data_IF_138598097455
#
_entry.id   IF_138598097455
#
_cell.length_a   1.000
_cell.length_b   1.000
_cell.length_c   1.000
_cell.angle_alpha   90.00
_cell.angle_beta   90.00
_cell.angle_gamma   90.00
#
_symmetry.space_group_name_H-M   'P 1'
#
loop_
_entity.id
_entity.type
_entity.pdbx_description
1 polymer ?
#
# COMPACT_ATOMS: atom_id res chain seq x y z
N UNK A 1 -27.23 1.15 -18.94
CA UNK A 1 -25.56 1.32 -19.07
C UNK A 1 -25.29 0.02 -19.03
N UNK A 2 -24.85 -0.57 -19.98
CA UNK A 2 -24.26 -1.91 -20.11
C UNK A 2 -22.95 -1.32 -19.36
N UNK A 3 -22.40 -2.50 -18.27
CA UNK A 3 -21.01 -2.17 -17.70
C UNK A 3 -19.54 -2.05 -18.81
N UNK A 4 -19.54 -2.33 -19.80
CA UNK A 4 -18.70 -2.54 -21.04
C UNK A 4 -18.88 -1.02 -21.67
N UNK A 5 -19.96 -0.59 -21.47
CA UNK A 5 -20.23 0.54 -22.13
C UNK A 5 -19.61 1.77 -21.54
N UNK A 6 -20.25 1.62 -19.88
CA UNK A 6 -19.32 2.47 -19.06
C UNK A 6 -17.63 2.67 -19.10
N UNK A 7 -17.55 1.45 -18.68
CA UNK A 7 -15.86 1.17 -19.50
C UNK A 7 -14.90 1.64 -20.00
N UNK A 8 -15.70 1.73 -21.29
CA UNK A 8 -14.99 2.35 -22.36
C UNK A 8 -15.59 3.89 -22.58
N UNK A 9 -16.57 4.55 -21.81
CA UNK A 9 -16.85 6.03 -21.92
C UNK A 9 -15.92 6.57 -20.78
N UNK A 10 -15.53 5.79 -19.94
CA UNK A 10 -15.32 6.33 -18.21
C UNK A 10 -13.65 6.46 -18.77
N UNK A 11 -13.03 5.47 -19.13
CA UNK A 11 -11.47 4.69 -19.15
C UNK A 11 -11.26 4.57 -20.23
N UNK A 12 -11.91 3.98 -21.65
CA UNK A 12 -10.89 3.63 -23.01
C UNK A 12 -10.95 2.39 -22.83
N UNK A 13 -11.13 1.29 -21.84
CA UNK A 13 -10.62 0.31 -21.95
C UNK A 13 -12.13 -0.69 -22.79
N UNK A 14 -11.86 -1.79 -23.75
CA UNK A 14 -12.41 -2.49 -24.44
C UNK A 14 -12.60 -3.28 -23.71
N UNK A 15 -12.27 -4.19 -22.55
CA UNK A 15 -12.49 -5.10 -21.35
C UNK A 15 -12.32 -5.21 -20.56
N UNK A 16 -12.96 -5.49 -19.41
CA UNK A 16 -12.65 -5.89 -17.85
C UNK A 16 -11.30 -6.91 -18.34
N UNK A 17 -10.25 -6.79 -16.95
CA UNK A 17 -9.81 -7.54 -16.48
C UNK A 17 -10.34 -8.50 -15.88
N UNK A 18 -9.77 -10.17 -15.81
CA UNK A 18 -10.55 -11.94 -14.89
C UNK A 18 -11.21 -10.61 -13.49
N UNK A 19 -11.69 -10.98 -13.00
CA UNK A 19 -12.44 -10.58 -11.89
C UNK A 19 -12.72 -9.49 -11.58
N UNK A 20 -13.07 -8.09 -12.16
CA UNK A 20 -12.82 -7.07 -12.56
C UNK A 20 -14.57 -6.59 -12.38
N UNK A 21 -15.02 -6.98 -13.23
CA UNK A 21 -16.29 -7.17 -13.44
C UNK A 21 -17.33 -7.86 -12.82
N UNK A 22 -17.22 -8.96 -11.54
CA UNK A 22 -18.09 -9.46 -11.20
C UNK A 22 -17.53 -8.55 -9.60
N UNK A 23 -16.72 -8.08 -9.18
CA UNK A 23 -16.36 -7.05 -8.31
C UNK A 23 -17.35 -6.08 -8.94
N UNK A 24 -17.48 -5.34 -9.78
CA UNK A 24 -18.14 -4.12 -10.02
C UNK A 24 -19.83 -4.42 -10.18
N UNK A 25 -20.01 -5.61 -10.43
CA UNK A 25 -21.45 -6.08 -10.53
C UNK A 25 -22.04 -6.30 -8.90
N UNK A 26 -20.89 -7.14 -7.69
CA UNK A 26 -21.59 -7.05 -7.00
C UNK A 26 -21.76 -5.97 -5.77
N UNK A 27 -21.15 -4.91 -5.82
CA UNK A 27 -20.75 -3.91 -5.79
C UNK A 27 -22.17 -3.01 -5.69
N UNK A 28 -22.40 -2.88 -7.41
CA UNK A 28 -23.82 -2.17 -7.70
C UNK A 28 -25.32 -2.31 -7.42
N UNK A 29 -24.96 -4.01 -6.84
CA UNK A 29 -25.77 -4.82 -6.24
C UNK A 29 -26.20 -4.69 -4.89
N UNK A 30 -25.33 -3.70 -4.21
CA UNK A 30 -25.33 -3.21 -3.12
C UNK A 30 -25.04 -4.62 -1.95
N UNK A 31 -24.37 -5.26 -2.57
CA UNK A 31 -24.06 -6.59 -1.54
C UNK A 31 -22.76 -6.07 -0.95
N UNK A 32 -22.11 -5.97 0.48
CA UNK A 32 -20.70 -6.30 1.07
C UNK A 32 -19.60 -6.88 0.53
N UNK A 33 -18.61 -6.12 -0.80
CA UNK A 33 -17.64 -7.20 -1.18
C UNK A 33 -16.19 -7.07 -0.63
N UNK A 34 -15.54 -8.23 -0.52
CA UNK A 34 -14.01 -8.20 -0.43
C UNK A 34 -13.52 -8.59 -1.66
N UNK A 35 -12.61 -8.21 -2.37
CA UNK A 35 -11.93 -8.20 -3.51
C UNK A 35 -10.40 -8.13 -3.34
N UNK A 36 -9.97 -9.64 -3.57
CA UNK A 36 -8.39 -10.00 -3.41
C UNK A 36 -8.27 -10.29 -4.55
N UNK A 37 -7.61 -9.28 -5.29
CA UNK A 37 -6.90 -8.84 -6.95
C UNK A 37 -5.76 -8.81 -7.30
N UNK A 38 -4.96 -9.60 -7.69
CA UNK A 38 -3.24 -9.40 -7.66
C UNK A 38 -2.81 -7.73 -7.99
N UNK A 39 -1.52 -7.74 -7.34
CA UNK A 39 -1.02 -6.44 -7.89
C UNK A 39 -0.89 -6.18 -9.39
N UNK A 40 -1.28 -4.93 -9.73
CA UNK A 40 -1.68 -4.58 -10.96
C UNK A 40 -2.75 -5.23 -11.64
N UNK A 41 -3.78 -5.80 -11.01
CA UNK A 41 -5.03 -6.54 -11.14
C UNK A 41 -6.23 -5.56 -11.43
N UNK A 42 -5.76 -4.09 -11.58
CA UNK A 42 -6.40 -3.11 -12.25
C UNK A 42 -7.73 -2.56 -10.70
N UNK A 43 -7.19 -3.01 -9.12
CA UNK A 43 -8.61 -2.86 -8.19
C UNK A 43 -9.23 -1.69 -8.08
N UNK A 44 -7.80 -0.63 -8.67
CA UNK A 44 -8.20 1.03 -8.56
C UNK A 44 -10.21 0.96 -9.37
N UNK A 45 -10.16 0.37 -10.74
CA UNK A 45 -11.32 0.43 -11.59
C UNK A 45 -12.76 -0.01 -10.53
N UNK A 46 -12.34 -0.92 -9.87
CA UNK A 46 -13.37 -1.86 -8.73
C UNK A 46 -14.24 -0.83 -8.23
N UNK A 47 -13.88 0.61 -7.58
CA UNK A 47 -14.25 1.44 -7.19
C UNK A 47 -14.64 2.51 -7.96
N UNK A 48 -13.64 2.94 -8.63
CA UNK A 48 -13.63 4.14 -9.71
C UNK A 48 -15.04 4.00 -10.58
N UNK A 49 -15.24 2.98 -11.02
CA UNK A 49 -16.24 2.76 -12.09
C UNK A 49 -17.50 3.10 -11.69
N UNK A 50 -17.80 2.01 -10.25
CA UNK A 50 -18.90 2.20 -9.71
C UNK A 50 -19.35 3.79 -9.11
N UNK A 51 -18.15 4.38 -8.54
CA UNK A 51 -18.00 5.57 -8.17
C UNK A 51 -18.46 6.92 -9.13
N UNK A 52 -18.32 6.47 -10.41
CA UNK A 52 -19.41 7.13 -11.80
C UNK A 52 -20.52 7.11 -12.25
N UNK A 53 -21.12 5.43 -11.23
CA UNK A 53 -22.14 5.08 -11.68
C UNK A 53 -23.20 5.60 -10.82
N UNK A 54 -22.63 5.65 -9.85
CA UNK A 54 -23.93 6.00 -8.28
C UNK A 54 -24.00 7.39 -8.02
N UNK A 55 -24.43 7.72 -7.46
CA UNK A 55 -25.18 8.93 -7.43
C UNK A 55 -24.33 9.47 -6.00
N UNK A 56 -24.05 11.02 -5.43
CA UNK A 56 -23.04 11.20 -4.56
C UNK A 56 -21.56 11.29 -4.57
N UNK A 57 -20.64 11.06 -3.65
CA UNK A 57 -19.45 10.43 -3.11
C UNK A 57 -18.54 9.72 -2.85
N UNK A 58 -17.87 9.18 -4.01
CA UNK A 58 -17.46 7.62 -3.08
C UNK A 58 -16.04 8.13 -2.28
N UNK A 59 -16.09 7.29 -1.02
CA UNK A 59 -15.06 7.34 -0.53
C UNK A 59 -14.21 6.19 -0.59
N UNK A 60 -12.44 6.61 -0.20
CA UNK A 60 -11.62 5.49 -0.75
C UNK A 60 -10.39 5.63 0.27
N UNK A 61 -10.96 4.73 1.17
CA UNK A 61 -10.10 5.01 2.69
C UNK A 61 -8.27 3.84 2.33
N UNK A 62 -7.42 4.70 1.77
CA UNK A 62 -5.99 4.28 1.35
C UNK A 62 -4.82 4.43 2.57
N UNK A 63 -3.91 3.58 2.40
CA UNK A 63 -2.79 4.08 3.34
C UNK A 63 -1.73 5.11 2.55
N UNK A 64 -1.52 5.06 1.46
CA UNK A 64 -0.69 5.39 0.17
C UNK A 64 -0.49 6.67 0.00
N UNK A 65 -0.30 7.95 0.41
CA UNK A 65 -0.13 9.23 0.09
C UNK A 65 0.28 9.64 -1.31
N UNK A 66 1.74 8.84 -1.47
CA UNK A 66 1.86 9.41 -2.73
C UNK A 66 1.04 8.62 -4.01
N UNK A 67 0.30 7.25 -3.58
CA UNK A 67 -0.70 6.62 -4.76
C UNK A 67 -1.75 7.54 -4.51
N UNK A 68 -2.69 8.01 -3.79
CA UNK A 68 -3.85 9.04 -3.64
C UNK A 68 -3.44 10.47 -4.75
N UNK A 69 -2.31 10.44 -5.03
CA UNK A 69 -1.66 12.23 -5.43
C UNK A 69 -1.87 11.52 -6.98
N UNK A 70 -1.11 10.28 -7.03
CA UNK A 70 -1.63 10.01 -8.29
C UNK A 70 -2.73 9.31 -8.86
N UNK A 71 -3.18 8.94 -8.12
CA UNK A 71 -4.70 8.70 -8.89
C UNK A 71 -5.81 9.65 -9.02
N UNK A 72 -5.29 10.58 -8.45
CA UNK A 72 -6.29 11.89 -8.15
C UNK A 72 -6.03 12.59 -9.64
N UNK A 73 -4.82 12.36 -9.51
CA UNK A 73 -4.07 13.33 -10.62
C UNK A 73 -4.96 12.80 -12.03
N UNK A 74 -4.39 10.90 -11.85
CA UNK A 74 -4.84 10.33 -13.09
C UNK A 74 -6.33 10.31 -13.71
N UNK A 75 -7.21 10.94 -12.30
CA UNK A 75 -9.05 10.76 -12.50
C UNK A 75 -9.17 12.36 -13.19
N UNK A 76 -8.89 13.33 -12.48
CA UNK A 76 -8.80 14.80 -13.04
C UNK A 76 -8.41 14.92 -14.50
N UNK A 77 -7.01 13.99 -14.92
CA UNK A 77 -6.83 14.36 -16.45
C UNK A 77 -8.05 13.54 -17.08
N UNK A 78 -8.68 12.75 -17.06
CA UNK A 78 -10.07 12.74 -17.57
C UNK A 78 -11.68 13.03 -17.15
N UNK A 79 -11.44 14.19 -16.73
CA UNK A 79 -12.49 15.07 -16.49
C UNK A 79 -12.98 15.04 -15.46
N UNK A 80 -12.96 13.99 -13.99
CA UNK A 80 -12.99 13.31 -13.19
C UNK A 80 -12.87 13.95 -11.76
N UNK A 81 -13.90 14.46 -11.31
CA UNK A 81 -13.76 15.14 -10.49
C UNK A 81 -13.22 14.58 -8.85
N UNK A 82 -12.16 14.73 -8.83
CA UNK A 82 -11.52 14.12 -7.36
C UNK A 82 -10.67 14.39 -6.70
N UNK A 83 -10.53 14.62 -5.26
CA UNK A 83 -9.47 15.19 -4.62
C UNK A 83 -8.88 13.85 -3.42
N UNK A 84 -8.01 14.89 -2.25
CA UNK A 84 -7.31 13.83 -1.53
C UNK A 84 -7.33 14.52 0.23
N UNK A 85 -7.58 13.99 0.83
CA UNK A 85 -7.18 14.58 2.36
C UNK A 85 -6.63 13.53 3.12
N UNK A 86 -5.40 14.07 3.33
CA UNK A 86 -3.95 13.29 4.30
C UNK A 86 -3.17 14.75 5.01
N UNK A 87 -2.34 14.02 5.82
CA UNK A 87 -1.01 14.77 6.43
C UNK A 87 -0.74 15.80 5.54
N UNK A 88 -0.20 15.67 4.41
CA UNK A 88 0.16 16.35 3.69
C UNK A 88 -0.25 17.84 3.40
N UNK A 89 -0.94 18.20 2.99
CA UNK A 89 -1.96 19.60 3.07
C UNK A 89 -1.83 19.98 3.82
N UNK A 90 -1.31 21.55 3.50
CA UNK A 90 -1.52 22.91 3.89
C UNK A 90 -2.71 23.40 4.39
N UNK A 91 -3.07 23.89 5.37
CA UNK A 91 -4.06 23.85 6.17
C UNK A 91 -5.40 24.89 5.45
N UNK A 92 -4.87 25.76 4.38
CA UNK A 92 -5.25 26.61 3.23
C UNK A 92 -6.38 25.34 2.71
N UNK A 93 -4.78 24.08 1.78
CA UNK A 93 -5.41 23.66 0.75
C UNK A 93 -6.75 22.40 1.22
N UNK A 94 -6.57 22.32 2.73
CA UNK A 94 -7.15 21.56 3.35
C UNK A 94 -8.85 22.31 3.51
N UNK A 95 -8.69 23.03 4.17
CA UNK A 95 -10.04 24.30 3.78
C UNK A 95 -10.56 24.34 2.85
N UNK A 96 -9.92 24.61 1.91
CA UNK A 96 -10.68 24.36 0.35
C UNK A 96 -11.13 23.04 -0.07
N UNK A 97 -10.18 21.92 0.22
CA UNK A 97 -10.79 21.03 -0.34
C UNK A 97 -12.15 20.40 0.53
N UNK A 98 -12.29 20.58 1.57
CA UNK A 98 -13.08 20.30 2.77
C UNK A 98 -14.17 21.09 2.03
N UNK A 99 -14.49 22.53 1.54
CA UNK A 99 -15.45 23.27 1.72
C UNK A 99 -15.76 23.08 -0.25
N UNK A 100 -15.04 22.38 -1.19
CA UNK A 100 -15.64 21.90 -1.99
C UNK A 100 -16.31 20.61 -1.35
N UNK A 101 -15.68 19.86 -0.69
CA UNK A 101 -16.17 18.44 -0.51
C UNK A 101 -17.90 19.13 0.04
N UNK A 102 -18.36 19.72 0.50
CA UNK A 102 -19.59 20.14 1.54
C UNK A 102 -20.45 20.51 -0.15
N UNK A 103 -20.23 21.05 -0.84
CA UNK A 103 -21.09 21.52 -1.92
C UNK A 103 -21.04 20.57 -2.87
N UNK A 104 -20.48 18.96 -2.69
CA UNK A 104 -20.80 18.10 -3.55
C UNK A 104 -19.90 18.07 -5.14
N UNK A 105 -19.39 18.88 -4.75
CA UNK A 105 -17.96 19.11 -6.03
C UNK A 105 -17.08 18.02 -6.29
N UNK A 106 -16.94 16.54 -5.95
CA UNK A 106 -16.38 16.04 -5.87
C UNK A 106 -16.77 14.14 -6.46
N UNK A 107 -16.64 13.50 -7.23
CA UNK A 107 -16.92 12.07 -6.96
C UNK A 107 -16.19 10.97 -6.51
N UNK A 108 -15.11 11.91 -6.13
CA UNK A 108 -14.41 10.59 -5.44
C UNK A 108 -13.80 11.11 -4.36
N UNK A 109 -13.54 10.83 -3.33
CA UNK A 109 -12.73 11.24 -2.28
C UNK A 109 -11.43 10.45 -1.76
N UNK A 110 -9.76 10.47 -2.00
CA UNK A 110 -9.30 9.75 -1.11
C UNK A 110 -9.00 10.17 0.05
N UNK A 111 -8.85 9.31 1.47
CA UNK A 111 -8.93 10.00 2.53
C UNK A 111 -7.58 8.77 3.47
N UNK A 112 -6.71 9.45 4.06
CA UNK A 112 -5.72 8.59 4.96
C UNK A 112 -6.61 8.22 6.01
N UNK A 113 -5.92 7.03 6.50
CA UNK A 113 -6.72 6.65 8.05
C UNK A 113 -6.74 7.27 8.89
N UNK A 114 -5.60 8.06 9.03
CA UNK A 114 -5.42 8.85 10.57
C UNK A 114 -6.47 10.11 10.33
N UNK A 115 -6.97 10.42 9.04
CA UNK A 115 -7.72 11.91 8.74
C UNK A 115 -9.38 10.98 8.88
N UNK A 116 -9.76 9.88 8.27
CA UNK A 116 -11.10 9.30 8.00
C UNK A 116 -11.97 9.92 9.09
N UNK A 117 -11.61 9.79 10.46
CA UNK A 117 -12.27 10.29 11.75
C UNK A 117 -11.85 11.41 11.91
N UNK A 118 -11.30 12.50 11.54
CA UNK A 118 -10.96 13.90 12.14
C UNK A 118 -12.72 14.35 12.44
N UNK A 119 -12.96 15.03 13.11
CA UNK A 119 -14.08 15.71 13.35
C UNK A 119 -14.49 17.08 12.35
N UNK A 120 -13.45 17.29 11.59
CA UNK A 120 -13.65 18.65 10.25
C UNK A 120 -13.85 17.56 9.10
N UNK A 121 -12.96 16.33 8.87
CA UNK A 121 -13.79 15.56 7.83
C UNK A 121 -15.26 14.95 7.82
N UNK A 122 -15.77 14.39 9.02
CA UNK A 122 -16.49 14.19 9.12
C UNK A 122 -17.80 15.34 9.27
N UNK A 123 -17.42 16.49 10.08
CA UNK A 123 -18.27 17.94 9.45
C UNK A 123 -18.67 18.29 8.02
N UNK A 124 -17.29 17.90 7.41
CA UNK A 124 -17.33 18.39 5.77
C UNK A 124 -18.03 17.11 5.26
N UNK A 125 -18.31 16.42 5.73
CA UNK A 125 -19.04 14.92 4.62
C UNK A 125 -20.84 15.29 5.45
N UNK A 126 -21.08 16.06 6.10
CA UNK A 126 -22.73 16.14 6.45
C UNK A 126 -23.14 16.46 5.72
N UNK A 127 -24.25 15.72 5.32
CA UNK A 127 -25.15 16.32 3.85
C UNK A 127 -24.76 15.46 2.71
N UNK A 128 -23.84 14.95 2.78
CA UNK A 128 -23.03 14.12 1.99
C UNK A 128 -24.14 13.11 1.34
N UNK A 129 -24.16 12.25 0.16
CA UNK A 129 -24.72 11.16 -0.02
C UNK A 129 -23.48 10.35 -0.39
N UNK A 130 -23.14 9.37 0.70
CA UNK A 130 -21.99 8.73 0.39
C UNK A 130 -22.51 7.21 -0.32
N UNK A 131 -22.26 6.83 -1.56
CA UNK A 131 -22.45 5.75 -2.42
C UNK A 131 -21.99 4.03 -1.71
N UNK A 132 -20.69 4.79 -1.80
CA UNK A 132 -19.68 3.76 -1.66
C UNK A 132 -18.44 4.14 -0.88
N UNK A 133 -18.49 3.37 0.55
CA UNK A 133 -17.08 2.97 0.94
C UNK A 133 -15.95 2.28 0.38
N UNK A 134 -15.04 2.32 -0.21
CA UNK A 134 -13.69 1.67 -0.62
C UNK A 134 -12.71 1.75 0.38
N UNK A 135 -12.56 0.23 1.11
CA UNK A 135 -10.97 0.21 1.90
C UNK A 135 -10.24 -0.53 1.24
N UNK A 136 -8.87 0.22 0.44
CA UNK A 136 -7.84 -0.27 -0.06
C UNK A 136 -6.98 -0.81 1.08
N UNK A 137 -6.02 -1.28 0.28
CA UNK A 137 -5.54 -2.17 1.47
C UNK A 137 -5.98 -2.67 2.45
N UNK A 138 -7.08 -3.34 2.42
CA UNK A 138 -7.45 -4.17 3.41
C UNK A 138 -7.00 -4.90 4.15
N UNK A 139 -5.59 -5.52 4.01
CA UNK A 139 -5.06 -6.06 4.88
C UNK A 139 -4.37 -5.90 5.78
N UNK A 140 -4.21 -4.37 6.11
CA UNK A 140 -3.97 -3.78 6.92
C UNK A 140 -4.85 -3.56 8.39
N UNK A 141 -6.25 -4.28 8.50
CA UNK A 141 -6.99 -4.25 9.25
C UNK A 141 -6.08 -5.33 9.98
N UNK A 142 -5.77 -6.17 9.53
CA UNK A 142 -5.41 -7.41 10.38
C UNK A 142 -4.28 -7.65 10.93
N UNK A 143 -3.67 -7.92 12.04
CA UNK A 143 -2.57 -8.13 12.99
C UNK A 143 -1.71 -9.46 12.15
N UNK A 144 -2.41 -10.60 11.28
CA UNK A 144 -1.98 -11.15 10.68
C UNK A 144 -1.71 -10.99 9.28
N UNK A 145 -2.05 -9.64 9.23
CA UNK A 145 -1.68 -9.01 7.85
C UNK A 145 -0.08 -8.17 7.70
N UNK A 146 0.39 -8.03 6.60
CA UNK A 146 2.08 -7.65 6.48
C UNK A 146 2.78 -6.23 7.40
N UNK A 147 1.05 -5.48 7.02
CA UNK A 147 1.31 -4.03 6.86
C UNK A 147 0.25 -3.25 8.06
N UNK A 148 -0.04 -4.39 9.22
CA UNK A 148 -1.19 -4.08 10.21
C UNK A 148 -0.87 -2.50 10.67
N UNK A 149 -2.22 -1.62 10.52
CA UNK A 149 -2.09 -0.47 10.96
C UNK A 149 -3.42 -0.39 11.80
N UNK A 150 -3.31 0.10 13.00
CA UNK A 150 -4.74 0.45 14.37
C UNK A 150 -5.67 0.87 13.79
N UNK A 151 -5.15 2.40 12.63
CA UNK A 151 -6.46 3.23 12.39
C UNK A 151 -7.27 2.81 11.19
N UNK A 152 -7.14 1.09 10.83
CA UNK A 152 -8.19 0.86 9.99
C UNK A 152 -8.90 -0.10 10.88
N UNK A 153 -8.93 -0.16 11.79
CA UNK A 153 -9.89 -1.46 12.86
C UNK A 153 -10.93 -0.11 13.48
N UNK A 154 -11.15 0.67 13.29
CA UNK A 154 -11.87 1.91 13.29
C UNK A 154 -12.17 3.17 12.21
N UNK A 155 -12.43 1.89 11.26
CA UNK A 155 -12.89 2.40 9.83
C UNK A 155 -14.49 2.42 10.05
N UNK A 156 -14.75 0.97 10.91
CA UNK A 156 -16.34 0.80 10.83
C UNK A 156 -17.29 2.03 11.62
N UNK A 157 -16.50 2.47 12.91
CA UNK A 157 -16.93 3.51 13.57
C UNK A 157 -17.58 4.75 12.64
N UNK A 158 -16.38 5.22 11.34
CA UNK A 158 -16.81 5.99 10.60
C UNK A 158 -17.84 5.72 9.98
N UNK A 159 -17.79 4.82 9.16
CA UNK A 159 -18.81 4.09 8.30
C UNK A 159 -20.21 4.71 8.50
N UNK A 160 -20.44 4.09 10.08
CA UNK A 160 -21.78 4.14 10.48
C UNK A 160 -21.96 6.12 10.84
N UNK A 161 -21.27 7.20 10.98
CA UNK A 161 -21.27 8.51 10.87
C UNK A 161 -21.64 8.77 9.83
N UNK A 162 -20.84 8.04 8.57
CA UNK A 162 -21.27 8.66 6.88
C UNK A 162 -22.30 8.28 6.76
N UNK A 163 -23.04 6.89 7.11
CA UNK A 163 -24.11 6.53 6.26
C UNK A 163 -23.90 5.63 4.92
N UNK A 164 -22.61 4.91 4.68
CA UNK A 164 -22.35 4.47 3.71
C UNK A 164 -23.14 3.72 3.03
N UNK A 165 -23.94 3.31 2.34
CA UNK A 165 -24.75 2.45 1.50
C UNK A 165 -24.04 1.36 0.80
N UNK A 166 -22.97 1.47 0.73
CA UNK A 166 -22.02 -0.02 0.17
C UNK A 166 -20.65 -0.18 0.70
N UNK A 167 -20.12 -1.26 1.28
CA UNK A 167 -18.32 -1.25 1.57
C UNK A 167 -18.19 -2.24 0.76
N UNK A 168 -16.59 -1.90 -0.39
CA UNK A 168 -15.98 -2.42 -0.70
C UNK A 168 -14.35 -2.55 -0.04
N UNK A 169 -14.35 -4.22 0.33
CA UNK A 169 -12.71 -4.22 0.81
C UNK A 169 -12.10 -4.37 -0.31
N UNK A 170 -10.83 -4.22 -0.58
CA UNK A 170 -9.55 -4.54 -1.56
C UNK A 170 -8.33 -4.80 -0.83
N UNK A 171 -7.38 -5.94 -1.73
CA UNK A 171 -6.45 -6.04 -0.89
C UNK A 171 -5.84 -7.22 -2.15
N UNK A 172 -4.50 -6.97 -2.41
CA UNK A 172 -3.69 -7.73 -3.31
C UNK A 172 -3.23 -9.50 -2.23
N UNK A 173 -3.32 -9.32 -0.93
CA UNK A 173 -3.20 -10.46 -0.81
C UNK A 173 -4.13 -10.72 0.60
N UNK A 174 -4.53 -11.56 1.18
CA UNK A 174 -5.38 -12.15 2.19
C UNK A 174 -5.63 -13.29 2.25
N UNK A 175 -5.08 -14.12 3.42
CA UNK A 175 -5.29 -15.44 3.80
C UNK A 175 -6.32 -15.80 4.56
N UNK A 176 -7.30 -16.87 4.94
CA UNK A 176 -8.90 -17.05 5.14
C UNK A 176 -8.56 -16.53 6.72
N UNK A 177 -7.98 -16.31 7.23
CA UNK A 177 -7.76 -15.54 8.73
C UNK A 177 -7.83 -14.23 8.63
N UNK A 178 -7.13 -13.31 7.53
CA UNK A 178 -7.09 -12.18 7.10
C UNK A 178 -8.65 -11.41 6.67
N UNK A 179 -9.42 -13.01 5.64
CA UNK A 179 -10.14 -12.34 5.32
C UNK A 179 -11.39 -12.18 6.34
N UNK A 180 -11.14 -12.94 7.31
CA UNK A 180 -12.51 -13.07 8.13
C UNK A 180 -12.15 -11.72 9.05
N UNK A 181 -10.88 -11.51 9.43
CA UNK A 181 -10.47 -10.36 10.34
C UNK A 181 -10.84 -8.69 9.50
N UNK A 182 -10.81 -8.94 8.27
CA UNK A 182 -11.42 -7.94 7.03
C UNK A 182 -13.08 -7.59 7.48
N UNK A 183 -14.07 -8.58 7.52
CA UNK A 183 -14.96 -8.64 7.31
C UNK A 183 -15.79 -8.38 8.92
N UNK A 184 -15.01 -8.78 9.52
CA UNK A 184 -15.10 -8.48 11.14
C UNK A 184 -15.51 -7.00 11.36
N UNK A 185 -14.19 -6.88 11.11
CA UNK A 185 -13.79 -5.35 11.42
C UNK A 185 -14.64 -4.04 10.99
N UNK A 186 -14.60 -4.55 9.57
CA UNK A 186 -15.62 -3.53 8.83
C UNK A 186 -17.06 -3.56 8.62
N UNK A 187 -17.47 -4.59 10.22
CA UNK A 187 -18.82 -4.69 9.95
C UNK A 187 -19.48 -5.72 8.81
N UNK A 188 -18.89 -6.22 8.02
CA UNK A 188 -19.42 -6.85 6.59
C UNK A 188 -20.27 -8.23 6.95
N UNK A 189 -21.45 -8.55 6.98
CA UNK A 189 -22.49 -9.35 6.69
C UNK A 189 -22.42 -10.08 6.04
N UNK A 190 -21.85 -11.18 5.68
CA UNK A 190 -22.45 -12.30 4.44
C UNK A 190 -21.89 -11.33 3.51
N UNK A 191 -20.48 -11.01 3.51
CA UNK A 191 -19.74 -10.38 1.94
C UNK A 191 -19.61 -11.43 0.94
N UNK A 192 -20.05 -11.06 -0.60
CA UNK A 192 -19.33 -11.68 -1.55
C UNK A 192 -17.83 -11.53 -1.50
N UNK A 193 -17.14 -12.94 -1.62
CA UNK A 193 -15.69 -12.96 -1.44
C UNK A 193 -15.32 -12.95 -3.04
N UNK A 194 -14.61 -12.29 -3.56
CA UNK A 194 -13.80 -12.59 -4.67
C UNK A 194 -12.29 -12.66 -4.88
N UNK A 195 -11.85 -13.52 -5.50
CA UNK A 195 -10.37 -14.26 -5.05
C UNK A 195 -10.48 -14.46 -6.49
N UNK A 196 -9.14 -13.41 -7.31
CA UNK A 196 -8.58 -13.91 -8.52
C UNK A 196 -7.18 -14.00 -8.35
N UNK A 197 -6.87 -15.36 -8.81
CA UNK A 197 -5.65 -15.95 -8.42
C UNK A 197 -4.54 -15.12 -8.13
N UNK A 198 -3.44 -15.58 -7.53
CA UNK A 198 -2.13 -15.06 -7.78
C UNK A 198 -1.06 -15.12 -8.96
N UNK A 199 -1.61 -15.72 -10.10
CA UNK A 199 -0.57 -16.28 -10.92
C UNK A 199 -0.38 -15.08 -11.29
N UNK A 200 1.19 -14.86 -12.07
CA UNK A 200 1.65 -14.13 -12.87
C UNK A 200 2.68 -14.88 -14.15
N UNK A 201 1.60 -15.71 -15.22
CA UNK A 201 2.43 -16.06 -16.01
C UNK A 201 3.68 -15.49 -16.91
N UNK A 202 3.54 -14.50 -16.98
CA UNK A 202 4.38 -13.25 -17.80
C UNK A 202 6.08 -13.40 -16.45
N UNK A 203 5.65 -13.48 -15.37
CA UNK A 203 6.96 -13.47 -14.42
C UNK A 203 7.79 -14.46 -13.96
N UNK A 204 8.45 -14.96 -14.66
CA UNK A 204 9.79 -15.64 -14.37
C UNK A 204 10.31 -15.46 -12.92
N UNK A 205 10.46 -16.34 -12.04
CA UNK A 205 10.54 -16.12 -10.26
C UNK A 205 11.84 -17.16 -10.38
N UNK A 206 12.88 -16.53 -9.86
CA UNK A 206 14.11 -17.57 -10.17
C UNK A 206 14.84 -17.16 -8.07
N UNK A 207 15.15 -18.01 -7.67
CA UNK A 207 16.35 -18.01 -6.37
C UNK A 207 17.52 -18.82 -6.64
N UNK A 208 17.90 -18.00 -6.38
CA UNK A 208 19.73 -18.21 -6.79
C UNK A 208 20.43 -18.11 -5.07
N UNK A 209 20.72 -19.11 -4.63
CA UNK A 209 21.96 -19.09 -3.70
C UNK A 209 23.23 -18.81 -3.98
N UNK A 210 23.49 -17.65 -2.98
CA UNK A 210 25.28 -17.07 -3.17
C UNK A 210 25.84 -17.07 -2.01
N UNK A 211 27.58 -16.78 -2.30
CA UNK A 211 28.19 -17.16 -1.15
C UNK A 211 28.14 -16.01 -0.05
N UNK A 212 28.00 -14.53 -0.67
CA UNK A 212 27.70 -13.23 -0.49
C UNK A 212 27.85 -11.99 -1.00
N UNK A 213 28.43 -10.95 -0.89
CA UNK A 213 27.80 -9.82 -0.86
C UNK A 213 28.58 -9.58 -2.64
N UNK A 214 29.95 -10.44 -3.20
CA UNK A 214 30.31 -10.13 -4.22
C UNK A 214 29.45 -11.02 -5.12
N UNK A 215 29.02 -11.97 -4.75
CA UNK A 215 28.29 -12.75 -5.61
C UNK A 215 27.24 -12.47 -5.90
N UNK A 216 26.34 -12.04 -4.86
CA UNK A 216 25.24 -10.92 -5.46
C UNK A 216 25.14 -9.95 -6.37
N UNK A 217 26.21 -9.14 -5.71
CA UNK A 217 26.32 -7.80 -6.90
C UNK A 217 27.02 -8.25 -7.94
N UNK A 218 27.65 -9.92 -8.65
CA UNK A 218 27.79 -9.94 -9.85
C UNK A 218 26.91 -10.13 -10.48
N UNK A 219 25.75 -10.95 -9.99
CA UNK A 219 24.36 -11.26 -10.18
C UNK A 219 23.75 -10.21 -10.75
N UNK A 220 23.63 -9.60 -10.16
CA UNK A 220 22.69 -7.97 -10.04
C UNK A 220 23.59 -7.33 -11.49
N UNK A 221 24.51 -7.37 -11.60
CA UNK A 221 25.02 -6.33 -12.63
C UNK A 221 25.01 -7.55 -13.91
N UNK A 222 25.08 -8.29 -13.93
CA UNK A 222 24.26 -9.58 -14.70
C UNK A 222 22.99 -8.70 -15.41
N UNK A 223 22.08 -9.31 -14.55
CA UNK A 223 20.44 -8.93 -14.31
C UNK A 223 20.85 -7.45 -14.97
N UNK A 224 21.30 -6.37 -14.56
CA UNK A 224 21.07 -5.07 -14.51
C UNK A 224 21.53 -4.50 -16.27
N UNK A 225 22.51 -5.79 -16.87
CA UNK A 225 23.46 -5.62 -18.12
C UNK A 225 22.29 -6.29 -19.59
N UNK A 226 21.06 -7.09 -18.89
CA UNK A 226 20.55 -7.96 -19.97
C UNK A 226 19.11 -6.93 -20.54
N UNK A 227 18.89 -5.66 -19.64
CA UNK A 227 17.84 -4.58 -20.33
C UNK A 227 17.02 -4.00 -19.66
N UNK A 228 16.45 -2.90 -20.47
CA UNK A 228 15.13 -2.09 -19.44
C UNK A 228 14.98 -1.68 -18.00
N UNK A 229 14.31 -1.25 -17.55
CA UNK A 229 14.03 -0.58 -16.02
C UNK A 229 14.19 -1.57 -15.14
N UNK A 230 14.57 -1.19 -14.14
CA UNK A 230 14.22 -2.52 -12.75
C UNK A 230 14.37 -1.88 -11.60
N UNK A 231 13.94 -2.68 -10.82
CA UNK A 231 13.85 -2.40 -9.05
C UNK A 231 14.94 -3.37 -8.62
N UNK A 232 15.73 -3.03 -7.44
CA UNK A 232 16.75 -3.68 -6.17
C UNK A 232 15.79 -3.64 -4.80
N UNK A 233 15.71 -4.34 -4.55
CA UNK A 233 15.31 -4.58 -3.40
C UNK A 233 16.54 -4.90 -2.42
N UNK A 234 16.97 -3.92 -0.91
CA UNK A 234 18.14 -4.32 -0.30
C UNK A 234 17.60 -3.91 1.64
N UNK A 235 17.65 -5.05 2.12
CA UNK A 235 17.09 -4.59 3.70
C UNK A 235 17.29 -3.27 4.57
N UNK A 236 18.90 -2.98 3.76
CA UNK A 236 19.64 -1.79 4.72
C UNK A 236 19.60 -0.34 4.04
N UNK A 237 19.55 0.81 4.48
CA UNK A 237 20.52 1.85 4.01
C UNK A 237 21.52 1.78 2.94
N UNK A 238 22.29 1.04 4.10
CA UNK A 238 24.08 1.03 3.57
C UNK A 238 23.86 -0.26 2.45
N UNK A 239 23.15 -1.39 2.06
CA UNK A 239 23.07 -1.97 1.21
C UNK A 239 22.12 -1.40 -0.21
N UNK A 240 21.43 -0.56 -0.24
CA UNK A 240 21.06 0.59 -0.90
C UNK A 240 21.72 1.16 -1.44
N UNK A 241 22.97 2.04 -1.17
CA UNK A 241 24.12 2.57 -0.96
C UNK A 241 25.35 1.55 -2.26
N UNK A 242 25.66 0.87 -1.20
CA UNK A 242 26.62 -0.01 -1.85
C UNK A 242 26.28 -0.58 -2.98
N UNK A 243 24.67 -1.04 -3.33
CA UNK A 243 24.47 -1.79 -4.77
C UNK A 243 24.37 -0.45 -5.83
N UNK A 244 23.97 0.45 -5.44
CA UNK A 244 23.88 2.26 -5.87
C UNK A 244 25.22 2.23 -6.88
N UNK A 245 26.38 2.12 -5.65
CA UNK A 245 27.96 2.74 -6.07
C UNK A 245 28.41 1.55 -7.16
N UNK A 246 27.97 0.06 -6.75
CA UNK A 246 28.81 -0.85 -7.68
C UNK A 246 27.44 -0.67 -9.46
N UNK A 247 26.56 -0.15 -9.60
CA UNK A 247 26.14 -0.15 -10.87
C UNK A 247 26.36 0.97 -11.06
N UNK A 248 26.75 1.96 -10.59
CA UNK A 248 27.16 3.18 -11.49
C UNK A 248 28.69 3.19 -11.72
N UNK A 249 29.85 2.55 -10.64
CA UNK A 249 30.87 2.38 -11.01
C UNK A 249 31.18 1.24 -12.55
N UNK A 250 30.25 0.49 -12.70
CA UNK A 250 30.14 -0.21 -14.04
C UNK A 250 28.80 0.68 -15.21
N UNK A 251 28.88 1.35 -15.27
CA UNK A 251 28.43 2.53 -16.38
C UNK A 251 26.76 2.47 -16.34
N UNK A 252 26.34 1.79 -15.29
CA UNK A 252 24.76 1.63 -15.21
C UNK A 252 24.06 2.91 -14.25
N UNK A 253 23.40 3.59 -15.15
CA UNK A 253 21.93 4.36 -14.18
C UNK A 253 21.02 3.83 -12.80
N UNK A 254 21.76 4.16 -12.05
CA UNK A 254 21.12 3.78 -10.84
C UNK A 254 21.08 5.02 -9.69
N UNK A 255 19.62 4.48 -9.07
CA UNK A 255 19.05 6.08 -8.11
C UNK A 255 19.27 4.82 -6.93
N UNK A 256 19.19 6.11 -5.71
CA UNK A 256 18.78 5.11 -4.25
C UNK A 256 17.66 5.53 -3.89
N UNK A 257 16.57 4.88 -3.16
CA UNK A 257 15.30 5.34 -2.27
C UNK A 257 15.88 4.91 -1.18
N UNK A 258 15.39 5.04 0.24
CA UNK A 258 15.25 4.75 1.25
C UNK A 258 14.53 5.68 2.60
N UNK A 259 14.13 5.11 3.01
CA UNK A 259 13.72 6.50 4.63
C UNK A 259 14.71 7.24 5.15
N UNK A 260 15.87 8.04 4.92
CA UNK A 260 17.06 8.23 5.45
C UNK A 260 17.12 9.55 4.43
N UNK A 261 16.36 9.78 3.43
CA UNK A 261 16.19 10.92 2.24
C UNK A 261 15.25 11.99 2.54
N UNK A 262 15.79 12.83 2.07
CA UNK A 262 14.77 14.04 2.39
C UNK A 262 13.82 13.30 1.38
N UNK A 263 12.48 14.19 1.75
CA UNK A 263 11.02 14.01 1.18
C UNK A 263 11.14 14.84 -0.35
N UNK A 264 11.84 15.79 -0.61
CA UNK A 264 12.46 16.53 -2.08
C UNK A 264 13.16 15.70 -2.72
N UNK A 265 13.87 15.22 -2.26
CA UNK A 265 15.01 14.28 -2.91
C UNK A 265 14.24 12.51 -2.77
N UNK A 266 13.65 12.21 -2.11
CA UNK A 266 12.94 11.13 -2.54
C UNK A 266 11.72 11.32 -3.50
N UNK A 267 10.91 12.43 -3.36
CA UNK A 267 10.12 12.83 -4.81
C UNK A 267 10.82 12.80 -6.27
N UNK A 268 12.19 13.54 -6.36
CA UNK A 268 12.95 13.85 -7.37
C UNK A 268 13.59 12.26 -7.70
N UNK A 269 14.22 11.51 -7.31
CA UNK A 269 14.40 9.87 -7.59
C UNK A 269 13.51 8.86 -8.29
N UNK A 270 12.31 9.20 -7.68
CA UNK A 270 11.18 8.37 -8.05
C UNK A 270 10.51 8.71 -9.05
N UNK A 271 10.45 10.56 -9.47
CA UNK A 271 10.13 10.90 -10.72
C UNK A 271 11.06 10.61 -12.11
N UNK A 272 12.21 10.48 -11.81
CA UNK A 272 13.52 10.57 -12.84
C UNK A 272 13.48 8.70 -12.79
N UNK A 273 13.30 7.47 -11.99
CA UNK A 273 13.03 6.22 -12.57
C UNK A 273 11.80 6.28 -12.94
N UNK A 274 10.69 6.55 -12.80
CA UNK A 274 9.07 6.86 -13.28
C UNK A 274 9.53 7.31 -14.46
N UNK A 275 9.46 8.51 -15.03
CA UNK A 275 10.33 9.22 -16.50
C UNK A 275 10.92 8.61 -17.20
N UNK A 276 11.97 7.48 -16.72
CA UNK A 276 12.92 6.55 -17.75
C UNK A 276 14.01 7.27 -17.67
N UNK A 277 14.16 8.37 -17.10
CA UNK A 277 16.00 9.13 -16.48
C UNK A 277 16.55 8.03 -16.35
N UNK A 278 16.10 7.55 -15.19
CA UNK A 278 16.99 6.61 -14.48
C UNK A 278 16.48 5.50 -14.76
N UNK A 279 17.38 4.12 -15.40
CA UNK A 279 16.63 3.02 -15.77
C UNK A 279 16.37 2.06 -14.30
N UNK A 280 17.71 2.06 -13.51
CA UNK A 280 17.53 1.35 -12.28
C UNK A 280 17.03 2.32 -10.83
N UNK A 281 16.47 1.71 -10.07
CA UNK A 281 16.06 2.02 -8.71
C UNK A 281 16.05 0.85 -7.25
N UNK A 282 17.66 1.47 -7.17
CA UNK A 282 17.64 0.65 -6.01
C UNK A 282 17.12 0.84 -4.37
N UNK A 283 16.44 0.29 -3.85
CA UNK A 283 15.84 0.33 -2.66
C UNK A 283 15.18 0.20 -1.64
N UNK A 284 15.00 0.15 -0.54
CA UNK A 284 14.44 -0.25 0.66
C UNK A 284 12.75 -0.68 0.75
N UNK A 285 12.62 -1.37 1.75
CA UNK A 285 11.06 -1.83 1.37
C UNK A 285 9.97 -0.31 1.97
N UNK A 286 10.76 0.84 1.93
CA UNK A 286 10.46 2.29 1.73
C UNK A 286 9.72 2.37 0.28
N UNK A 287 10.29 1.95 -0.69
CA UNK A 287 10.26 2.15 -2.27
C UNK A 287 9.13 1.18 -2.53
N UNK A 288 7.83 0.93 -2.55
CA UNK A 288 6.99 0.46 -2.93
C UNK A 288 5.26 0.44 -3.09
N UNK A 289 5.05 0.86 -2.14
CA UNK A 289 3.15 0.94 -1.84
C UNK A 289 2.92 2.16 -3.37
N UNK A 290 2.60 2.31 -4.29
CA UNK A 290 2.03 3.51 -5.18
C UNK A 290 2.82 3.85 -6.66
N UNK A 291 4.69 2.76 -6.72
CA UNK A 291 4.78 2.64 -8.19
C UNK A 291 3.97 3.12 -9.59
N UNK A 292 3.47 3.34 -10.08
CA UNK A 292 2.55 3.09 -11.25
C UNK A 292 3.61 3.29 -12.37
N UNK A 293 4.93 2.08 -12.61
CA UNK A 293 5.20 1.81 -13.70
C UNK A 293 5.00 0.55 -14.75
N UNK A 294 4.47 0.66 -15.77
CA UNK A 294 3.92 -0.67 -16.55
C UNK A 294 4.98 -1.44 -16.92
N UNK A 295 6.11 -0.99 -17.36
CA UNK A 295 7.43 -1.93 -18.30
C UNK A 295 8.60 -1.67 -17.38
N UNK A 296 8.46 -2.19 -15.95
CA UNK A 296 9.30 -2.83 -15.03
C UNK A 296 9.57 -4.53 -15.88
N UNK A 297 10.90 -4.55 -16.27
CA UNK A 297 10.96 -5.58 -16.77
C UNK A 297 12.06 -6.64 -15.75
N UNK A 298 12.53 -6.25 -14.53
CA UNK A 298 13.01 -6.97 -13.15
C UNK A 298 12.84 -6.48 -11.94
N UNK A 299 12.51 -7.27 -11.18
CA UNK A 299 12.89 -7.18 -9.73
C UNK A 299 13.59 -7.66 -8.71
N UNK A 300 14.57 -7.18 -8.88
CA UNK A 300 15.61 -7.97 -7.78
C UNK A 300 15.28 -7.93 -6.07
N UNK A 301 16.08 -8.94 -5.36
CA UNK A 301 16.15 -8.69 -3.80
C UNK A 301 17.32 -9.24 -3.81
N UNK A 302 18.80 -8.36 -3.42
CA UNK A 302 19.92 -7.98 -2.95
C UNK A 302 19.60 -8.83 -0.96
N UNK A 303 18.52 -8.55 -0.29
CA UNK A 303 18.39 -9.21 0.59
C UNK A 303 17.23 -10.03 0.88
N UNK A 304 16.99 -11.02 1.56
CA UNK A 304 15.50 -12.14 1.46
C UNK A 304 14.52 -10.50 1.75
N UNK A 305 13.25 -10.80 2.03
CA UNK A 305 12.36 -10.27 2.00
C UNK A 305 11.85 -10.26 3.58
N UNK A 306 11.06 -9.47 4.67
CA UNK A 306 10.41 -9.81 5.53
C UNK A 306 9.76 -11.30 5.64
N UNK A 307 8.49 -11.03 4.92
CA UNK A 307 7.79 -12.15 4.49
C UNK A 307 7.54 -12.42 2.93
N UNK A 308 6.84 -13.35 3.05
CA UNK A 308 6.54 -13.73 1.78
C UNK A 308 5.38 -13.09 0.67
N UNK A 309 4.23 -12.14 1.75
CA UNK A 309 3.70 -11.07 1.32
C UNK A 309 4.24 -10.00 0.63
N UNK A 310 5.56 -9.77 1.24
CA UNK A 310 6.06 -8.46 0.81
C UNK A 310 6.68 -8.58 -0.16
N UNK A 311 7.75 -10.07 -0.64
CA UNK A 311 7.69 -10.73 -1.67
C UNK A 311 7.08 -10.54 -2.72
N UNK A 312 6.05 -11.37 -2.47
CA UNK A 312 4.80 -11.41 -3.30
C UNK A 312 4.57 -9.97 -4.04
N UNK A 313 4.32 -8.98 -3.41
CA UNK A 313 3.65 -7.34 -3.76
C UNK A 313 5.47 -6.60 -4.53
N UNK A 314 6.11 -6.92 -4.09
CA UNK A 314 7.32 -6.34 -4.59
C UNK A 314 7.65 -6.81 -6.08
N UNK A 315 7.73 -8.17 -6.58
CA UNK A 315 8.25 -8.87 -7.39
C UNK A 315 6.73 -8.55 -8.26
N UNK A 316 5.72 -8.47 -7.87
CA UNK A 316 4.18 -8.15 -8.53
C UNK A 316 4.32 -6.50 -9.80
N UNK A 317 5.27 -5.80 -9.12
CA UNK A 317 5.44 -4.50 -10.08
C UNK A 317 5.95 -4.86 -11.03
N UNK A 318 6.83 -5.85 -11.67
CA UNK A 318 7.39 -6.42 -12.81
C UNK A 318 6.28 -6.59 -13.39
N UNK A 319 6.53 -6.15 -15.29
CA UNK A 319 5.82 -6.84 -15.89
C UNK A 319 3.94 -6.34 -16.21
N UNK A 320 3.65 -5.22 -15.44
CA UNK A 320 2.21 -4.57 -15.20
C UNK A 320 1.68 -4.71 -16.85
N UNK A 321 2.68 -4.21 -17.76
CA UNK A 321 2.38 -4.61 -18.76
C UNK A 321 1.71 -5.68 -19.95
N UNK A 322 2.37 -7.12 -19.07
CA UNK A 322 1.98 -8.14 -19.63
C UNK A 322 3.08 -8.82 -20.62
N UNK A 323 4.28 -7.62 -20.32
CA UNK A 323 5.32 -8.76 -21.54
C UNK A 323 6.16 -9.56 -20.12
N UNK A 324 6.97 -10.28 -20.67
CA UNK A 324 7.93 -10.90 -20.18
C UNK A 324 9.12 -10.30 -19.28
N UNK A 325 8.76 -10.39 -17.92
CA UNK A 325 9.77 -10.02 -16.99
C UNK A 325 10.55 -11.03 -15.97
N UNK A 326 11.46 -10.64 -15.00
CA UNK A 326 11.89 -11.22 -14.11
C UNK A 326 12.07 -10.89 -13.02
N UNK A 327 11.46 -11.94 -11.75
CA UNK A 327 12.08 -11.44 -10.24
C UNK A 327 13.43 -12.61 -9.94
N UNK A 328 14.00 -11.89 -9.42
CA UNK A 328 15.34 -12.67 -8.41
C UNK A 328 15.66 -12.53 -7.48
N UNK A 329 15.45 -13.77 -6.43
CA UNK A 329 15.73 -13.41 -5.54
C UNK A 329 17.46 -14.27 -5.26
N UNK A 330 18.43 -13.13 -4.53
CA UNK A 330 19.22 -13.92 -4.41
C UNK A 330 19.26 -13.84 -2.99
N UNK A 331 19.00 -15.26 -2.23
CA UNK A 331 19.13 -16.01 -1.19
C UNK A 331 20.77 -16.25 -0.37
N UNK A 332 21.41 -15.60 0.55
CA UNK A 332 22.19 -16.32 1.66
C UNK A 332 21.55 -16.28 2.78
N UNK A 333 22.08 -17.22 3.95
CA UNK A 333 21.73 -17.73 4.94
C UNK A 333 22.22 -16.19 6.06
N UNK A 334 22.99 -15.74 6.00
CA UNK A 334 22.71 -14.34 6.70
C UNK A 334 22.15 -13.16 6.70
N UNK A 335 21.48 -13.60 5.67
CA UNK A 335 20.26 -12.37 5.36
C UNK A 335 18.99 -12.93 6.41
N UNK A 336 18.71 -14.29 6.46
CA UNK A 336 17.83 -15.12 7.08
C UNK A 336 17.97 -14.32 8.72
N UNK A 337 19.37 -14.20 9.11
CA UNK A 337 19.83 -14.30 10.31
C UNK A 337 19.55 -12.73 11.25
N UNK A 338 19.99 -11.74 9.46
CA UNK A 338 19.69 -10.07 9.42
C UNK A 338 18.32 -9.80 9.96
N UNK A 339 17.15 -10.24 8.89
CA UNK A 339 15.72 -10.25 8.60
C UNK A 339 15.11 -10.76 10.27
N UNK A 340 15.52 -11.74 11.04
CA UNK A 340 15.24 -12.14 11.80
C UNK A 340 15.79 -11.48 13.34
N UNK A 341 16.81 -10.99 13.65
CA UNK A 341 17.38 -9.73 14.30
C UNK A 341 16.78 -8.61 14.25
N UNK A 342 16.20 -7.90 12.86
CA UNK A 342 15.28 -6.63 12.49
C UNK A 342 13.56 -7.22 13.16
N UNK A 343 13.47 -8.04 13.21
CA UNK A 343 12.09 -8.76 13.35
C UNK A 343 11.55 -8.26 14.85
N UNK A 344 12.85 -9.28 15.61
CA UNK A 344 12.65 -9.41 16.87
C UNK A 344 13.09 -8.15 17.56
N UNK A 345 13.99 -7.32 16.88
CA UNK A 345 13.89 -5.67 17.21
C UNK A 345 13.44 -4.50 16.97
N UNK A 346 11.96 -4.94 16.08
CA UNK A 346 10.85 -4.25 15.90
C UNK A 346 9.75 -4.48 17.02
N UNK A 347 10.11 -6.22 17.71
CA UNK A 347 9.16 -6.34 18.72
C UNK A 347 9.55 -5.94 20.47
N UNK A 348 8.20 -5.32 21.12
CA UNK A 348 8.58 -5.00 22.31
C UNK A 348 9.14 -6.54 22.93
N UNK A 349 10.05 -7.12 23.88
CA UNK A 349 10.42 -8.08 24.65
C UNK A 349 9.19 -8.59 25.30
N UNK A 350 9.12 -9.55 25.82
CA UNK A 350 8.34 -10.68 26.61
C UNK A 350 8.22 -10.23 27.91
N UNK A 351 9.70 -9.76 28.33
CA UNK A 351 9.65 -9.02 29.68
C UNK A 351 9.43 -7.42 29.83
N UNK A 352 9.41 -7.11 28.37
CA UNK A 352 9.09 -5.47 28.61
C UNK A 352 7.05 -5.49 28.52
N UNK A 353 6.84 -6.35 27.82
CA UNK A 353 5.02 -6.33 27.79
C UNK A 353 4.80 -7.24 29.25
N UNK A 354 5.39 -7.92 30.15
CA UNK A 354 4.93 -8.53 31.10
C UNK A 354 5.18 -7.04 32.17
N UNK A 355 5.79 -6.14 32.42
CA UNK A 355 6.35 -5.12 32.86
C UNK A 355 5.38 -3.97 32.69
N UNK A 356 5.23 -3.79 31.40
CA UNK A 356 4.21 -2.78 31.12
C UNK A 356 2.49 -3.00 31.61
N UNK A 357 2.08 -4.44 31.54
CA UNK A 357 0.96 -5.04 31.63
C UNK A 357 0.50 -5.03 32.98
N UNK A 358 1.87 -5.32 34.35
CA UNK A 358 2.13 -4.92 35.72
C UNK A 358 2.00 -3.48 36.10
N UNK A 359 2.94 -2.72 35.75
CA UNK A 359 2.18 -1.26 35.73
C UNK A 359 1.59 -0.34 34.92
N UNK A 360 0.83 -1.14 34.20
CA UNK A 360 -0.71 -0.65 33.71
C UNK A 360 -1.67 -0.77 34.46
N UNK A 361 -1.92 -2.24 35.33
CA UNK A 361 -2.17 -2.29 36.22
C UNK A 361 -2.51 -2.03 37.76
N UNK A 362 -1.10 -1.58 37.92
CA UNK A 362 -1.28 -0.35 39.26
C UNK A 362 -1.68 1.20 38.86
N UNK A 363 -1.62 1.64 37.93
CA UNK A 363 -1.55 3.19 37.59
C UNK A 363 -3.08 3.02 37.45
N UNK A 364 -4.04 2.16 36.95
CA UNK A 364 -5.43 2.41 36.77
C UNK A 364 -5.55 3.01 35.71
N UNK A 365 -5.39 4.34 35.81
CA UNK A 365 -5.20 5.17 34.51
C UNK A 365 -4.24 6.20 34.70
N UNK A 366 -3.22 6.41 33.35
CA UNK A 366 -2.49 7.10 32.92
C UNK A 366 -1.56 7.47 31.67
N UNK A 367 -0.79 8.39 31.34
CA UNK A 367 -0.02 8.06 30.23
C UNK A 367 0.61 7.33 29.78
N UNK A 368 1.08 6.81 28.71
CA UNK A 368 1.93 6.58 27.98
C UNK A 368 3.49 6.88 28.33
N UNK A 369 3.66 8.29 28.87
CA UNK A 369 4.97 8.35 29.59
C UNK A 369 5.17 8.12 31.05
N UNK A 370 3.69 7.79 32.22
CA UNK A 370 3.80 7.58 32.90
C UNK A 370 3.95 6.23 33.31
N UNK A 371 3.35 5.43 32.00
CA UNK A 371 3.81 3.47 31.78
C UNK A 371 5.55 3.47 31.82
N UNK A 372 5.54 4.54 31.04
CA UNK A 372 6.89 4.48 30.41
C UNK A 372 8.83 4.56 31.82
N UNK A 373 7.97 5.36 32.41
CA UNK A 373 8.53 5.78 33.36
C UNK A 373 8.46 4.65 35.05
N UNK A 374 7.13 4.13 34.59
CA UNK A 374 6.81 3.01 35.44
C UNK A 374 7.79 1.45 35.33
N UNK A 375 7.99 1.48 33.75
CA UNK A 375 8.56 0.52 33.27
C UNK A 375 10.30 0.59 32.93
N UNK A 376 10.71 1.91 33.45
CA UNK A 376 12.20 2.37 33.51
C UNK A 376 12.46 2.08 31.75
N UNK A 377 11.96 2.46 31.01
CA UNK A 377 12.63 2.81 29.43
C UNK A 377 11.93 3.76 29.02
N UNK A 378 12.29 4.18 27.84
CA UNK A 378 11.82 5.00 26.64
C UNK A 378 10.53 5.39 26.47
N UNK A 379 9.76 6.32 26.07
CA UNK A 379 8.41 6.18 25.44
C UNK A 379 8.74 5.14 23.76
N UNK A 380 9.52 5.26 22.71
CA UNK A 380 9.49 5.11 21.87
C UNK A 380 9.67 3.35 22.18
N UNK A 381 9.99 3.23 23.34
CA UNK A 381 10.46 1.44 23.44
C UNK A 381 9.02 1.06 23.77
N UNK A 382 8.32 1.57 24.86
CA UNK A 382 7.02 0.94 24.97
C UNK A 382 5.79 1.14 24.12
N UNK A 383 5.87 2.02 22.85
CA UNK A 383 5.09 2.45 21.77
C UNK A 383 4.60 1.11 21.06
N UNK A 384 5.65 -0.06 21.32
CA UNK A 384 5.35 -1.61 20.45
C UNK A 384 4.80 -2.64 21.19
N UNK A 385 4.83 -1.91 23.06
CA UNK A 385 4.04 -3.26 23.67
C UNK A 385 2.70 -2.60 24.37
N UNK A 386 2.23 -1.51 24.29
CA UNK A 386 1.07 -0.88 24.70
C UNK A 386 -0.12 -0.62 23.66
N UNK A 387 0.01 -0.84 22.23
CA UNK A 387 -0.63 -0.82 21.34
C UNK A 387 -2.14 -1.97 20.51
#
# INVERSE_FOLDING_TARGET
>A
MELAQALQQHFGYDAFRKGQEEVVRSVLSGRPTIAILPTGGGKSLCYQLPALLLEGTTIVVSPLLALMKDQVDALRARGIAATFVNSSLSDGERQERQAALRRGEYRLVYVAPERFRSPSFLSAMTGIKVPLLAVDEAHCISAWGHDFRPEYQKIAQARAALGAERVLALTATATPEVRRDIAEALDLREPNVFVAGFDRPNLFIEVLRVGGDKDKLGRLLALARSGGPGIIYAATRKNVEKVVAALRASGIDAVGYHAGMGDEERISVQDRFVRGEARIIVATNAFGMGVDKADIRFVAHFDVPRSLEAYYQEIGRAGRDGSESYALLLFNFADVMMQRRMIEAGRPSRELVERAWEAARKLEHGSLAELARACGVAVSELGGAVR
#
